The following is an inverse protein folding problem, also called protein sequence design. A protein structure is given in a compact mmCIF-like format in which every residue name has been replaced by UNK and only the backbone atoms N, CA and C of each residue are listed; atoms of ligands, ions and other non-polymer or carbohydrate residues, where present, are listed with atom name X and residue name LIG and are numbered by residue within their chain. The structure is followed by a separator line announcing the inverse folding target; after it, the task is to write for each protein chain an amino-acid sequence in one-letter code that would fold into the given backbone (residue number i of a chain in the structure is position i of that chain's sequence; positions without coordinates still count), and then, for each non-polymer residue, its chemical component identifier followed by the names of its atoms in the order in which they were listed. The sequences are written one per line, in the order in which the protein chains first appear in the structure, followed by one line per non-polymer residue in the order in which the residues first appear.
data_IF_567315975395
#
_entry.id   IF_567315975395
#
_cell.length_a   1.000
_cell.length_b   1.000
_cell.length_c   1.000
_cell.angle_alpha   90.00
_cell.angle_beta   90.00
_cell.angle_gamma   90.00
#
_symmetry.space_group_name_H-M   'P 1'
#
loop_
_entity.id
_entity.type
_entity.pdbx_description
1 polymer ?
#
# COMPACT_ATOMS: atom_id res chain seq x y z
N UNK A 1 7.43 -6.83 -11.27
CA UNK A 1 8.84 -6.97 -12.68
C UNK A 1 10.19 -7.75 -11.60
N UNK A 2 10.43 -8.80 -11.48
CA UNK A 2 11.46 -9.18 -10.54
C UNK A 2 12.95 -9.11 -10.47
N UNK A 3 13.83 -9.15 -10.09
CA UNK A 3 15.47 -9.22 -10.18
C UNK A 3 15.93 -9.90 -9.83
N UNK A 4 17.16 -10.17 -10.63
CA UNK A 4 18.42 -11.64 -10.47
C UNK A 4 18.90 -11.29 -8.93
N UNK A 5 19.27 -12.54 -8.87
CA UNK A 5 19.72 -13.21 -7.58
C UNK A 5 20.79 -13.95 -7.51
N UNK A 6 21.61 -14.18 -6.75
CA UNK A 6 22.77 -15.50 -6.78
C UNK A 6 23.06 -15.66 -5.34
N UNK A 7 22.79 -16.52 -4.79
CA UNK A 7 22.77 -16.95 -3.13
C UNK A 7 23.70 -18.05 -2.98
N UNK A 8 24.51 -18.36 -1.83
CA UNK A 8 25.50 -19.51 -1.66
C UNK A 8 24.63 -19.93 -0.24
N UNK A 9 24.77 -21.09 0.15
CA UNK A 9 24.66 -21.62 1.27
C UNK A 9 25.75 -22.82 1.80
N UNK A 10 26.36 -23.00 3.20
CA UNK A 10 26.66 -23.83 3.36
C UNK A 10 25.78 -24.97 4.01
N UNK A 11 25.82 -26.39 3.78
CA UNK A 11 25.34 -27.43 3.97
C UNK A 11 25.42 -27.93 5.44
N UNK A 12 24.17 -28.10 5.86
CA UNK A 12 24.16 -28.25 7.86
C UNK A 12 24.11 -30.06 7.29
N UNK A 13 24.72 -30.33 8.24
CA UNK A 13 24.35 -32.15 8.64
C UNK A 13 23.30 -32.78 8.85
N UNK A 14 23.19 -33.37 8.06
CA UNK A 14 21.69 -34.45 8.23
C UNK A 14 20.34 -33.50 7.83
N UNK A 15 20.57 -31.90 7.73
CA UNK A 15 19.57 -30.84 7.32
C UNK A 15 19.32 -30.89 5.51
N UNK A 16 18.20 -31.52 5.30
CA UNK A 16 18.16 -31.49 3.68
C UNK A 16 16.92 -30.67 3.58
N UNK A 17 16.19 -30.07 4.14
CA UNK A 17 15.13 -28.89 4.32
C UNK A 17 14.99 -28.27 5.57
N UNK A 18 14.67 -26.95 5.58
CA UNK A 18 14.52 -25.74 4.56
C UNK A 18 16.01 -24.72 4.45
N UNK A 19 16.01 -24.47 3.01
CA UNK A 19 17.21 -23.68 2.52
C UNK A 19 16.32 -22.53 2.19
N UNK A 20 16.77 -21.30 3.05
CA UNK A 20 15.66 -20.55 2.44
C UNK A 20 16.43 -19.75 0.93
N UNK A 21 15.31 -18.97 0.21
CA UNK A 21 16.14 -17.48 -0.49
C UNK A 21 15.65 -16.27 0.32
N UNK A 22 15.95 -15.22 -0.48
CA UNK A 22 15.64 -13.85 -0.38
C UNK A 22 14.38 -13.66 -0.72
N UNK A 23 12.85 -13.85 -0.18
CA UNK A 23 11.75 -13.58 -1.02
C UNK A 23 11.25 -14.69 -2.20
N UNK A 24 10.18 -14.40 -2.63
CA UNK A 24 9.25 -15.05 -3.42
C UNK A 24 9.94 -15.39 -4.74
N UNK A 25 9.72 -16.28 -5.35
CA UNK A 25 10.76 -16.65 -6.88
C UNK A 25 9.75 -16.83 -7.82
N UNK A 26 9.93 -16.52 -8.99
CA UNK A 26 9.45 -16.44 -10.20
C UNK A 26 9.69 -18.28 -10.41
N UNK A 27 8.42 -18.79 -10.95
CA UNK A 27 8.69 -20.39 -10.79
C UNK A 27 9.32 -20.27 -12.31
N UNK A 28 9.96 -21.40 -12.29
CA UNK A 28 10.94 -21.97 -13.75
C UNK A 28 12.30 -21.42 -13.64
N UNK A 29 13.02 -19.69 -12.72
CA UNK A 29 13.51 -19.10 -13.24
C UNK A 29 14.73 -19.29 -12.33
N UNK A 30 14.82 -20.65 -11.40
CA UNK A 30 16.10 -21.33 -10.86
C UNK A 30 17.15 -22.28 -11.13
N UNK A 31 18.18 -21.96 -11.16
CA UNK A 31 19.05 -23.01 -11.11
C UNK A 31 20.33 -23.58 -9.69
N UNK A 32 20.32 -24.75 -9.31
CA UNK A 32 20.48 -25.14 -8.01
C UNK A 32 21.75 -25.68 -8.24
N UNK A 33 22.98 -25.57 -7.65
CA UNK A 33 23.75 -26.32 -7.79
C UNK A 33 24.21 -26.54 -6.59
N UNK A 34 24.86 -28.28 -6.51
CA UNK A 34 25.50 -28.54 -5.62
C UNK A 34 27.14 -29.04 -5.64
N UNK A 35 28.37 -28.30 -4.31
CA UNK A 35 29.39 -28.93 -4.91
C UNK A 35 30.04 -29.16 -3.25
N UNK A 36 31.17 -30.68 -3.48
CA UNK A 36 31.11 -31.13 -2.30
C UNK A 36 32.77 -30.83 -1.96
N UNK A 37 33.22 -29.76 -1.18
CA UNK A 37 34.37 -29.03 -0.74
C UNK A 37 34.86 -28.26 -2.48
N UNK A 38 36.16 -28.79 -2.58
CA UNK A 38 36.73 -28.02 -3.77
C UNK A 38 36.45 -28.79 -5.36
N UNK A 39 34.88 -29.43 -5.28
CA UNK A 39 34.71 -30.05 -6.85
C UNK A 39 33.75 -29.47 -7.70
N UNK A 40 33.88 -29.46 -8.75
CA UNK A 40 32.84 -28.69 -9.69
C UNK A 40 31.66 -28.50 -9.20
N UNK A 41 31.00 -27.35 -8.98
CA UNK A 41 29.14 -27.40 -9.06
C UNK A 41 28.61 -28.58 -9.87
N UNK A 42 27.84 -29.42 -9.58
CA UNK A 42 27.10 -30.08 -10.41
C UNK A 42 25.57 -29.40 -10.49
N UNK A 43 25.11 -29.22 -11.65
CA UNK A 43 23.59 -28.45 -11.56
C UNK A 43 22.48 -29.52 -11.36
N UNK A 44 21.65 -29.39 -10.61
CA UNK A 44 20.43 -30.35 -10.09
C UNK A 44 19.43 -30.10 -10.59
N UNK A 45 18.27 -31.10 -11.25
CA UNK A 45 16.97 -31.12 -11.67
C UNK A 45 16.10 -30.92 -10.36
N UNK A 46 15.15 -29.59 -10.70
CA UNK A 46 13.69 -29.93 -9.60
C UNK A 46 12.92 -31.03 -10.06
N UNK A 47 12.46 -31.53 -8.93
CA UNK A 47 11.66 -32.45 -9.10
C UNK A 47 12.22 -33.90 -9.25
N UNK A 48 13.71 -34.07 -9.06
CA UNK A 48 14.35 -35.38 -9.10
C UNK A 48 15.52 -35.08 -7.61
N UNK A 49 16.12 -33.75 -7.58
CA UNK A 49 17.45 -33.85 -7.00
C UNK A 49 16.87 -32.54 -5.84
N UNK A 50 15.77 -32.33 -5.98
CA UNK A 50 15.30 -30.80 -4.90
C UNK A 50 13.73 -30.21 -5.51
N UNK A 51 13.08 -29.97 -4.18
CA UNK A 51 11.70 -29.46 -4.61
C UNK A 51 12.15 -27.66 -4.13
N UNK A 52 10.78 -26.89 -5.12
CA UNK A 52 11.07 -25.64 -4.12
C UNK A 52 9.43 -25.00 -4.02
N UNK A 53 9.47 -24.65 -2.78
CA UNK A 53 8.33 -23.96 -2.55
C UNK A 53 8.48 -22.23 -3.13
N UNK A 54 7.93 -21.72 -4.09
CA UNK A 54 8.40 -20.29 -4.96
C UNK A 54 8.46 -19.42 -4.22
N UNK A 55 7.04 -19.35 -3.72
CA UNK A 55 6.27 -18.16 -2.80
C UNK A 55 7.12 -18.48 -1.46
N UNK A 56 7.54 -19.37 -1.37
CA UNK A 56 8.29 -18.96 0.36
C UNK A 56 9.65 -18.99 -0.28
N UNK A 57 10.30 -18.87 -1.35
CA UNK A 57 11.26 -19.35 -1.34
C UNK A 57 12.04 -20.18 -1.08
N UNK A 58 11.56 -21.13 -0.64
CA UNK A 58 12.47 -22.47 0.15
C UNK A 58 13.07 -23.62 -0.91
N UNK A 59 13.76 -23.84 -0.39
CA UNK A 59 14.36 -25.20 -1.34
C UNK A 59 14.44 -26.12 -0.15
N UNK A 60 14.17 -27.49 -0.85
CA UNK A 60 13.87 -28.64 -0.20
C UNK A 60 14.86 -29.89 -0.85
N UNK A 61 15.50 -30.46 -0.93
CA UNK A 61 16.73 -31.49 -1.12
C UNK A 61 15.69 -32.51 -0.90
N UNK A 62 16.19 -33.96 -2.08
CA UNK A 62 15.75 -34.92 -2.06
C UNK A 62 16.65 -36.43 -1.57
N UNK A 63 16.46 -37.15 -1.05
CA UNK A 63 17.62 -38.45 -0.52
C UNK A 63 18.48 -38.21 -1.54
N UNK A 64 17.95 -38.21 -2.59
CA UNK A 64 19.44 -38.44 -4.03
C UNK A 64 20.60 -37.57 -3.95
N UNK A 65 20.89 -36.62 -3.11
CA UNK A 65 21.92 -35.88 -2.78
C UNK A 65 21.62 -35.50 -1.29
N UNK A 66 22.92 -36.16 -0.81
CA UNK A 66 22.50 -35.86 0.85
C UNK A 66 23.44 -34.43 1.12
N UNK A 67 22.99 -33.88 2.09
CA UNK A 67 23.62 -32.58 1.84
C UNK A 67 24.33 -32.64 3.38
N UNK A 68 25.24 -32.36 3.79
CA UNK A 68 26.37 -32.29 4.78
C UNK A 68 27.01 -31.14 4.81
N UNK A 69 27.40 -30.66 6.26
CA UNK A 69 28.69 -29.70 6.63
C UNK A 69 29.33 -29.12 5.34
N UNK A 70 29.68 -30.18 4.76
CA UNK A 70 31.19 -30.13 3.92
C UNK A 70 30.15 -29.61 2.33
N UNK A 71 28.70 -29.66 2.07
CA UNK A 71 28.17 -29.39 0.66
C UNK A 71 28.11 -27.54 0.64
N UNK A 72 28.28 -27.43 -0.49
CA UNK A 72 28.29 -25.87 -0.92
C UNK A 72 26.97 -25.63 -1.88
N UNK A 73 25.92 -25.07 -1.46
CA UNK A 73 24.58 -25.20 -2.26
C UNK A 73 24.71 -23.47 -2.97
N UNK A 74 24.57 -23.57 -4.31
CA UNK A 74 24.83 -22.25 -5.14
C UNK A 74 23.08 -22.34 -5.95
N UNK A 75 22.68 -21.14 -5.77
CA UNK A 75 21.33 -20.69 -6.11
C UNK A 75 21.27 -19.58 -6.64
N UNK A 76 20.72 -19.81 -7.89
CA UNK A 76 20.89 -18.51 -9.31
C UNK A 76 18.99 -18.29 -9.06
N UNK A 77 18.56 -17.09 -9.11
CA UNK A 77 16.97 -16.90 -9.36
C UNK A 77 16.31 -15.54 -9.66
N UNK A 78 15.54 -15.69 -10.10
CA UNK A 78 14.60 -14.03 -10.15
C UNK A 78 14.13 -14.05 -8.93
N UNK A 79 14.27 -13.03 -8.14
CA UNK A 79 13.31 -12.89 -7.07
C UNK A 79 12.02 -12.15 -7.51
N UNK A 80 10.60 -12.52 -7.43
CA UNK A 80 9.20 -11.85 -7.63
C UNK A 80 9.16 -10.79 -6.35
N UNK A 81 8.49 -9.27 -7.06
CA UNK A 81 7.71 -8.83 -5.96
C UNK A 81 6.25 -8.34 -6.12
N UNK A 82 5.55 -9.45 -6.97
CA UNK A 82 4.55 -9.47 -7.47
C UNK A 82 3.92 -10.71 -7.65
N UNK A 83 2.49 -11.74 -7.23
CA UNK A 83 2.32 -12.60 -7.32
C UNK A 83 1.48 -12.94 -8.84
N UNK A 84 1.19 -11.41 -9.68
CA UNK A 84 0.42 -11.59 -11.06
C UNK A 84 1.53 -10.56 -11.83
N UNK A 85 1.93 -11.21 -13.06
CA UNK A 85 2.22 -9.93 -13.71
C UNK A 85 1.11 -9.04 -13.92
N UNK A 86 0.89 -7.48 -13.78
CA UNK A 86 -0.10 -6.48 -13.86
C UNK A 86 -0.25 -5.72 -15.15
N UNK A 87 -0.53 -5.06 -15.90
CA UNK A 87 -0.74 -4.03 -16.81
C UNK A 87 -1.85 -3.06 -16.45
N UNK A 88 -0.84 -1.71 -16.37
CA UNK A 88 -1.30 -0.52 -15.74
C UNK A 88 -1.71 0.36 -17.07
N UNK A 89 -2.95 0.75 -17.41
CA UNK A 89 -3.21 1.37 -18.34
C UNK A 89 -3.64 2.76 -17.85
N UNK A 90 -3.38 3.94 -18.28
CA UNK A 90 -3.74 5.67 -18.21
C UNK A 90 -4.37 5.90 -19.86
N UNK A 91 -5.59 6.87 -19.18
CA UNK A 91 -5.87 7.44 -20.66
C UNK A 91 -6.65 8.99 -19.98
N UNK A 92 -5.92 10.27 -20.46
CA UNK A 92 -6.25 11.65 -20.52
C UNK A 92 -7.15 12.22 -21.48
N UNK A 93 -8.09 12.80 -21.26
CA UNK A 93 -8.58 13.70 -22.32
C UNK A 93 -8.82 14.92 -21.63
N UNK A 94 -8.68 16.02 -22.37
CA UNK A 94 -9.41 17.34 -22.40
C UNK A 94 -10.20 17.87 -23.36
N UNK A 95 -10.74 18.93 -23.45
CA UNK A 95 -11.67 19.56 -24.10
C UNK A 95 -11.74 21.08 -24.08
N UNK A 96 -11.68 22.08 -24.84
CA UNK A 96 -11.80 23.44 -24.18
C UNK A 96 -13.24 24.02 -25.39
N UNK A 97 -14.50 24.75 -24.49
CA UNK A 97 -15.54 24.75 -25.40
C UNK A 97 -15.52 26.35 -25.07
N UNK A 98 -15.43 27.54 -25.65
CA UNK A 98 -15.28 28.51 -25.10
C UNK A 98 -14.67 29.04 -23.95
N UNK A 99 -15.57 29.45 -22.63
CA UNK A 99 -14.93 29.33 -20.92
C UNK A 99 -14.72 28.29 -20.12
N UNK A 100 -15.50 26.82 -21.16
CA UNK A 100 -15.34 25.81 -20.09
C UNK A 100 -14.18 24.64 -20.49
N UNK A 101 -13.66 24.18 -19.54
CA UNK A 101 -12.35 23.16 -19.93
C UNK A 101 -13.05 21.87 -19.27
N UNK A 102 -12.87 20.86 -20.19
CA UNK A 102 -13.35 19.35 -19.51
C UNK A 102 -12.25 18.74 -19.40
N UNK A 103 -12.22 17.75 -18.57
CA UNK A 103 -11.16 16.79 -18.37
C UNK A 103 -11.93 15.46 -18.01
N UNK A 104 -11.51 14.06 -18.83
CA UNK A 104 -11.80 13.13 -18.57
C UNK A 104 -10.40 12.41 -18.10
N UNK A 105 -10.57 11.48 -17.11
CA UNK A 105 -9.75 10.53 -16.90
C UNK A 105 -10.00 9.00 -16.71
N UNK A 106 -8.86 8.39 -17.01
CA UNK A 106 -9.16 6.95 -16.95
C UNK A 106 -7.68 5.81 -16.74
N UNK A 107 -8.09 5.30 -15.63
CA UNK A 107 -6.99 4.50 -15.65
C UNK A 107 -7.46 3.09 -14.63
N UNK A 108 -6.72 2.03 -15.16
CA UNK A 108 -7.01 0.53 -15.00
C UNK A 108 -6.06 -0.12 -14.49
N UNK A 109 -5.63 -1.02 -13.34
CA UNK A 109 -4.61 -1.99 -12.86
C UNK A 109 -5.35 -2.87 -13.27
N UNK A 110 -5.14 -4.42 -14.12
CA UNK A 110 -5.76 -5.72 -14.17
C UNK A 110 -4.54 -6.94 -13.84
N UNK A 111 -4.66 -7.52 -12.86
CA UNK A 111 -3.48 -8.58 -12.89
C UNK A 111 -3.58 -9.77 -14.11
N UNK A 112 -2.86 -10.36 -14.58
CA UNK A 112 -3.04 -11.43 -15.52
C UNK A 112 -2.96 -12.37 -15.15
N UNK A 113 -3.84 -13.24 -14.72
CA UNK A 113 -4.76 -13.95 -13.85
C UNK A 113 -4.13 -15.53 -14.49
N UNK A 114 -3.89 -15.43 -15.83
CA UNK A 114 -3.49 -16.83 -16.42
C UNK A 114 -2.28 -17.29 -16.33
N UNK A 115 -1.23 -16.12 -15.92
CA UNK A 115 0.24 -16.28 -15.70
C UNK A 115 0.61 -15.95 -14.70
N UNK A 116 0.49 -16.61 -13.54
CA UNK A 116 1.13 -16.17 -12.22
C UNK A 116 2.60 -16.39 -12.28
N UNK A 117 3.55 -15.41 -11.22
CA UNK A 117 4.52 -15.23 -11.75
C UNK A 117 5.68 -16.65 -10.52
N UNK A 118 5.12 -16.78 -9.13
CA UNK A 118 5.54 -17.66 -8.35
C UNK A 118 4.99 -19.01 -8.38
N UNK A 119 3.79 -19.21 -8.81
CA UNK A 119 2.88 -20.40 -8.78
C UNK A 119 2.13 -20.96 -9.88
N UNK A 120 1.64 -21.92 -10.06
CA UNK A 120 0.68 -22.27 -10.96
C UNK A 120 -0.62 -23.00 -10.64
N UNK A 121 -1.73 -22.46 -10.92
CA UNK A 121 -2.81 -23.21 -9.85
C UNK A 121 -3.16 -24.04 -11.38
N UNK A 122 -3.91 -25.11 -10.57
CA UNK A 122 -4.76 -26.24 -10.61
C UNK A 122 -5.98 -25.92 -10.96
N UNK A 123 -6.75 -26.83 -11.33
CA UNK A 123 -8.03 -26.38 -11.12
C UNK A 123 -9.35 -26.42 -10.10
N UNK A 124 -8.40 -27.41 -9.34
CA UNK A 124 -9.13 -27.38 -7.66
C UNK A 124 -8.78 -26.05 -6.74
N UNK A 125 -7.56 -25.28 -7.48
CA UNK A 125 -7.16 -24.11 -6.39
C UNK A 125 -7.88 -22.96 -7.30
N UNK A 126 -8.18 -23.10 -8.69
CA UNK A 126 -8.89 -22.07 -9.40
C UNK A 126 -10.45 -22.18 -8.84
N UNK A 127 -11.18 -23.46 -8.67
CA UNK A 127 -12.32 -23.63 -8.32
C UNK A 127 -11.84 -22.95 -6.76
N UNK A 128 -11.63 -23.43 -5.91
CA UNK A 128 -11.61 -22.39 -4.27
C UNK A 128 -11.33 -21.15 -4.79
N UNK A 129 -10.59 -20.42 -5.61
CA UNK A 129 -10.67 -18.97 -5.64
C UNK A 129 -12.26 -18.33 -6.27
N UNK A 130 -12.73 -19.35 -7.00
CA UNK A 130 -14.41 -19.01 -7.73
C UNK A 130 -15.12 -18.56 -6.63
N UNK A 131 -15.13 -19.72 -5.40
CA UNK A 131 -16.07 -19.48 -4.49
C UNK A 131 -15.83 -18.21 -3.49
N UNK A 132 -14.73 -17.68 -3.27
CA UNK A 132 -14.16 -17.04 -2.63
C UNK A 132 -14.75 -15.49 -2.42
N UNK A 133 -15.37 -15.36 -3.08
CA UNK A 133 -15.49 -13.60 -3.47
C UNK A 133 -14.44 -12.59 -3.85
N UNK A 134 -14.80 -11.94 -2.85
CA UNK A 134 -13.41 -10.74 -3.37
C UNK A 134 -12.21 -11.01 -2.22
N UNK A 135 -12.15 -12.24 -1.62
CA UNK A 135 -10.88 -12.58 -0.64
C UNK A 135 -9.74 -12.14 -1.25
N UNK A 136 -8.95 -11.55 -1.22
CA UNK A 136 -7.29 -11.26 -1.81
C UNK A 136 -6.51 -12.04 -1.26
N UNK A 137 -7.31 -13.21 -0.73
CA UNK A 137 -6.86 -14.73 -0.16
C UNK A 137 -7.47 -15.81 0.16
N UNK A 138 -6.94 -16.88 -0.41
CA UNK A 138 -7.93 -18.10 -0.44
C UNK A 138 -6.84 -19.31 0.52
N UNK A 139 -7.26 -19.61 1.32
CA UNK A 139 -6.28 -21.14 2.33
C UNK A 139 -7.20 -21.99 1.59
N UNK A 140 -6.25 -22.75 0.76
CA UNK A 140 -6.41 -23.84 0.22
C UNK A 140 -5.62 -24.95 0.60
N UNK A 141 -6.44 -26.27 1.39
CA UNK A 141 -6.02 -27.96 1.69
C UNK A 141 -5.64 -28.48 0.55
N UNK A 142 -4.27 -29.43 0.48
CA UNK A 142 -3.81 -29.65 -0.34
C UNK A 142 -3.96 -31.55 -0.12
N UNK A 143 -5.05 -32.29 0.28
CA UNK A 143 -5.51 -33.55 0.56
C UNK A 143 -6.18 -34.00 -1.22
N UNK A 144 -6.08 -34.81 -1.85
CA UNK A 144 -6.43 -35.50 -2.82
C UNK A 144 -7.05 -36.63 -2.01
N UNK A 145 -8.12 -37.27 -2.61
CA UNK A 145 -8.68 -38.37 -2.33
C UNK A 145 -7.69 -39.52 -3.60
N UNK A 146 -7.17 -40.69 -2.99
CA UNK A 146 -6.40 -41.47 -3.62
C UNK A 146 -6.98 -42.86 -2.84
N UNK A 147 -6.87 -43.97 -4.00
CA UNK A 147 -6.99 -45.50 -3.81
C UNK A 147 -5.87 -46.42 -3.03
N UNK A 148 -4.65 -45.08 -3.33
CA UNK A 148 -3.16 -45.91 -2.59
C UNK A 148 -2.82 -44.74 -1.86
N UNK A 149 -3.42 -44.00 -1.68
CA UNK A 149 -3.18 -42.88 -0.43
C UNK A 149 -2.38 -43.36 0.93
N UNK A 150 -1.64 -42.33 1.44
CA UNK A 150 -1.07 -42.76 2.65
C UNK A 150 -1.44 -42.47 4.20
N UNK A 151 -2.67 -41.42 3.72
CA UNK A 151 -3.16 -40.94 4.94
C UNK A 151 -4.96 -41.19 5.03
N UNK A 152 -5.62 -40.62 5.95
CA UNK A 152 -6.88 -41.44 6.39
C UNK A 152 -7.33 -39.87 6.92
N UNK A 153 -8.71 -39.02 6.84
CA UNK A 153 -9.04 -37.97 8.04
C UNK A 153 -9.85 -38.67 9.20
N UNK A 154 -9.34 -38.69 10.07
CA UNK A 154 -9.84 -38.61 11.72
C UNK A 154 -9.93 -37.64 12.29
N UNK A 155 -11.01 -36.87 12.90
CA UNK A 155 -11.22 -35.43 13.93
C UNK A 155 -10.82 -34.58 13.10
N UNK A 156 -10.99 -34.06 12.16
CA UNK A 156 -10.37 -32.96 11.18
C UNK A 156 -8.82 -32.51 10.82
N UNK A 157 -8.14 -33.88 11.35
CA UNK A 157 -6.71 -33.94 10.75
C UNK A 157 -6.26 -35.14 10.03
N UNK A 158 -5.49 -35.35 9.28
CA UNK A 158 -5.09 -36.28 8.55
C UNK A 158 -3.69 -37.35 8.89
N UNK A 159 -4.17 -38.55 9.22
CA UNK A 159 -3.29 -39.23 10.22
C UNK A 159 -2.68 -40.23 9.27
N UNK A 160 -1.77 -40.14 8.98
CA UNK A 160 -0.15 -41.53 8.35
C UNK A 160 -1.10 -43.27 8.71
N UNK A 161 -1.57 -44.05 8.10
CA UNK A 161 -1.47 -44.88 8.25
C UNK A 161 -0.70 -46.00 7.08
N UNK A 162 0.08 -45.28 6.60
CA UNK A 162 1.56 -46.24 5.77
C UNK A 162 1.42 -46.05 4.45
N UNK A 163 1.67 -46.00 3.09
CA UNK A 163 1.91 -46.22 1.87
C UNK A 163 1.21 -46.82 1.46
N UNK A 164 -0.13 -46.38 0.90
CA UNK A 164 -0.60 -47.02 -0.06
C UNK A 164 -2.06 -48.06 0.70
N UNK A 165 -2.23 -47.60 2.43
CA UNK A 165 -3.03 -48.11 2.87
C UNK A 165 -4.57 -47.12 3.86
N UNK A 166 -4.19 -45.97 3.12
CA UNK A 166 -5.05 -44.58 3.25
C UNK A 166 -5.98 -44.65 1.66
N UNK A 167 -6.94 -43.45 2.19
CA UNK A 167 -7.35 -43.24 0.73
C UNK A 167 -7.21 -41.57 0.72
N UNK A 168 -6.50 -40.92 1.03
CA UNK A 168 -5.69 -39.25 1.01
C UNK A 168 -4.27 -39.42 0.91
N UNK A 169 -3.80 -38.79 -0.62
CA UNK A 169 -2.55 -38.08 -0.98
C UNK A 169 -2.44 -36.53 -0.32
N UNK A 170 -1.72 -36.45 0.80
CA UNK A 170 -1.87 -35.27 1.51
C UNK A 170 -0.15 -34.49 1.13
N UNK A 171 -0.16 -33.48 0.53
CA UNK A 171 0.95 -32.49 0.48
C UNK A 171 1.14 -31.42 1.83
N UNK A 172 2.29 -31.50 2.57
CA UNK A 172 2.53 -30.55 3.60
C UNK A 172 3.30 -29.65 3.35
N UNK A 173 3.41 -28.31 3.70
CA UNK A 173 4.50 -27.53 3.77
C UNK A 173 5.20 -26.78 4.47
N UNK A 174 5.81 -26.37 4.79
CA UNK A 174 6.93 -25.85 5.89
C UNK A 174 6.43 -24.39 5.84
N UNK A 175 5.52 -24.42 7.93
CA UNK A 175 4.85 -22.57 7.97
C UNK A 175 5.65 -22.43 8.89
N UNK A 176 6.88 -22.64 9.34
CA UNK A 176 7.34 -22.04 10.11
C UNK A 176 7.42 -22.53 11.46
N UNK A 177 8.69 -22.91 12.02
CA UNK A 177 8.83 -23.22 13.72
C UNK A 177 7.55 -23.33 14.56
N UNK A 178 7.44 -23.90 14.99
CA UNK A 178 5.94 -23.98 16.08
C UNK A 178 4.73 -23.42 14.90
N UNK A 179 4.71 -23.15 13.63
CA UNK A 179 3.61 -21.85 12.81
C UNK A 179 2.57 -23.27 12.51
N UNK A 180 2.70 -24.87 12.85
CA UNK A 180 2.17 -25.49 11.79
C UNK A 180 1.26 -26.61 12.95
N UNK A 181 0.76 -27.57 12.27
CA UNK A 181 0.01 -28.33 13.13
C UNK A 181 0.77 -29.92 13.21
N UNK A 182 1.75 -30.20 12.09
CA UNK A 182 2.49 -31.51 11.83
C UNK A 182 4.22 -31.43 12.03
N UNK A 183 4.66 -32.59 11.83
CA UNK A 183 6.24 -32.85 12.20
C UNK A 183 6.43 -33.53 11.24
N UNK A 184 7.51 -33.86 10.46
CA UNK A 184 8.24 -35.21 10.25
C UNK A 184 8.76 -35.62 10.64
N UNK A 185 8.22 -37.52 10.44
CA UNK A 185 8.85 -38.21 11.62
C UNK A 185 9.57 -39.24 10.72
N UNK A 186 10.24 -39.24 10.94
CA UNK A 186 11.56 -39.99 10.03
C UNK A 186 11.42 -41.74 10.47
N UNK A 187 10.41 -42.25 11.45
CA UNK A 187 10.51 -43.32 12.06
C UNK A 187 9.27 -43.68 11.13
N UNK A 188 8.43 -43.06 10.99
CA UNK A 188 6.84 -43.68 9.91
C UNK A 188 7.27 -42.81 9.01
N UNK A 189 8.15 -42.61 8.30
CA UNK A 189 8.41 -42.00 6.90
C UNK A 189 7.40 -40.77 6.33
N UNK A 190 7.10 -40.14 7.18
CA UNK A 190 5.69 -39.48 7.25
C UNK A 190 5.21 -38.24 8.36
N UNK A 191 4.38 -37.39 8.05
CA UNK A 191 3.95 -36.20 8.78
C UNK A 191 2.89 -36.54 9.83
N UNK A 192 3.17 -36.80 11.33
CA UNK A 192 2.30 -36.95 12.03
C UNK A 192 1.93 -35.16 12.42
N UNK A 193 0.71 -35.41 13.09
CA UNK A 193 0.46 -34.68 13.80
C UNK A 193 0.67 -34.41 15.10
N UNK A 194 0.84 -32.97 15.77
CA UNK A 194 1.46 -32.77 17.00
C UNK A 194 0.13 -31.64 17.61
N UNK A 195 -0.54 -31.08 16.81
CA UNK A 195 -1.41 -29.78 17.39
C UNK A 195 -1.28 -28.54 16.86
N UNK A 196 -1.99 -27.78 16.63
CA UNK A 196 -1.92 -26.28 16.33
C UNK A 196 -0.37 -25.90 17.00
N UNK A 197 0.18 -24.84 16.23
CA UNK A 197 1.25 -24.66 17.34
C UNK A 197 2.35 -25.39 17.39
N UNK A 198 1.96 -26.75 17.21
CA UNK A 198 2.99 -27.44 18.02
C UNK A 198 4.05 -28.39 16.71
N UNK A 199 3.52 -27.87 15.47
CA UNK A 199 4.73 -28.36 14.44
C UNK A 199 5.10 -27.45 13.59
N UNK A 200 5.38 -27.80 12.46
CA UNK A 200 6.45 -27.07 11.73
C UNK A 200 5.71 -27.02 10.32
N UNK A 201 4.81 -27.81 10.11
CA UNK A 201 4.07 -28.12 8.77
C UNK A 201 2.85 -28.00 8.89
N UNK A 202 1.96 -27.68 7.65
CA UNK A 202 0.53 -28.15 7.56
C UNK A 202 0.12 -28.16 5.52
N UNK A 203 -0.86 -29.21 5.71
CA UNK A 203 -0.83 -29.11 4.47
C UNK A 203 -2.03 -28.67 3.90
N UNK A 204 -2.02 -27.06 4.27
CA UNK A 204 -2.53 -25.88 3.86
C UNK A 204 -1.60 -24.49 3.29
N UNK A 205 -2.24 -23.84 2.09
CA UNK A 205 -1.42 -22.94 1.39
C UNK A 205 -2.51 -21.81 1.47
N UNK A 206 -1.83 -20.67 1.13
CA UNK A 206 -2.21 -19.61 0.82
C UNK A 206 -2.39 -19.54 -0.39
N UNK A 207 -3.50 -18.79 -1.40
CA UNK A 207 -3.73 -18.49 -2.92
C UNK A 207 -3.89 -17.28 -3.22
N UNK A 208 -3.17 -16.50 -3.50
CA UNK A 208 -3.11 -15.09 -3.82
C UNK A 208 -4.30 -14.94 -5.00
N UNK A 209 -5.66 -13.63 -4.99
CA UNK A 209 -6.27 -13.64 -5.85
C UNK A 209 -5.84 -12.95 -6.69
N UNK A 210 -6.05 -12.90 -7.96
CA UNK A 210 -5.84 -11.63 -8.90
C UNK A 210 -6.96 -10.39 -8.87
N UNK A 211 -6.16 -9.26 -9.12
CA UNK A 211 -7.18 -7.83 -8.86
C UNK A 211 -7.17 -7.05 -10.28
N UNK A 212 -8.64 -6.68 -10.23
CA UNK A 212 -8.43 -5.45 -11.14
C UNK A 212 -9.01 -4.43 -9.98
N UNK A 213 -8.38 -2.84 -10.77
CA UNK A 213 -8.82 -1.94 -10.46
C UNK A 213 -9.40 -0.52 -11.88
N UNK A 214 -10.23 -0.24 -11.20
CA UNK A 214 -10.78 0.75 -12.40
C UNK A 214 -11.27 2.14 -11.57
N UNK A 215 -10.56 3.18 -12.60
CA UNK A 215 -11.07 4.33 -12.01
C UNK A 215 -11.41 5.50 -12.91
N UNK A 216 -12.23 5.90 -13.04
CA UNK A 216 -12.94 7.34 -13.61
C UNK A 216 -13.59 8.40 -13.31
N UNK A 217 -12.66 9.74 -13.78
CA UNK A 217 -13.22 10.75 -13.19
C UNK A 217 -13.30 11.85 -14.82
N UNK A 218 -14.24 12.59 -13.74
CA UNK A 218 -15.09 13.51 -15.18
C UNK A 218 -14.70 15.16 -14.38
N UNK A 219 -14.26 16.02 -15.09
CA UNK A 219 -14.03 17.69 -14.77
C UNK A 219 -14.72 18.45 -15.61
N UNK A 220 -15.03 19.43 -15.00
CA UNK A 220 -15.44 20.68 -16.03
C UNK A 220 -15.05 22.06 -15.21
N UNK A 221 -14.09 22.75 -15.88
CA UNK A 221 -13.70 24.21 -14.97
C UNK A 221 -14.74 25.25 -16.10
N UNK A 222 -14.76 25.84 -15.04
CA UNK A 222 -16.30 27.07 -15.64
C UNK A 222 -15.86 28.66 -15.41
N UNK A 223 -15.56 29.11 -16.71
CA UNK A 223 -14.59 30.01 -16.46
C UNK A 223 -13.87 30.61 -15.55
N UNK A 224 -12.85 29.80 -15.22
CA UNK A 224 -12.05 30.02 -13.79
C UNK A 224 -12.17 30.00 -12.47
N UNK A 225 -13.56 29.82 -12.15
CA UNK A 225 -14.74 30.53 -11.10
C UNK A 225 -14.84 29.50 -10.41
N UNK A 226 -15.38 27.90 -11.10
CA UNK A 226 -15.71 26.82 -11.10
C UNK A 226 -14.94 25.81 -10.99
N UNK A 227 -14.66 24.76 -10.65
CA UNK A 227 -14.42 22.94 -10.64
C UNK A 227 -15.46 22.51 -10.26
N UNK A 228 -16.15 21.72 -11.43
CA UNK A 228 -16.96 20.13 -10.85
C UNK A 228 -16.13 19.02 -11.04
N UNK A 229 -16.01 18.25 -9.97
CA UNK A 229 -15.50 16.42 -10.44
C UNK A 229 -16.38 15.51 -10.01
N UNK A 230 -16.68 14.62 -10.51
CA UNK A 230 -17.17 12.91 -10.25
C UNK A 230 -15.85 12.21 -10.43
N UNK A 231 -16.24 11.16 -9.94
CA UNK A 231 -15.40 10.37 -9.70
C UNK A 231 -16.36 8.80 -9.80
N UNK A 232 -15.59 7.72 -10.33
CA UNK A 232 -16.45 6.38 -10.16
C UNK A 232 -15.14 5.41 -10.22
N UNK A 233 -15.20 4.54 -9.04
CA UNK A 233 -13.77 3.27 -9.20
C UNK A 233 -14.65 1.77 -9.10
N UNK A 234 -14.29 0.96 -9.80
CA UNK A 234 -14.35 -0.38 -9.53
C UNK A 234 -13.26 -0.96 -9.00
N UNK A 235 -13.16 -2.02 -8.13
CA UNK A 235 -12.01 -2.65 -7.51
C UNK A 235 -12.76 -4.27 -6.81
N UNK A 236 -12.48 -4.95 -8.21
CA UNK A 236 -12.23 -6.94 -8.14
C UNK A 236 -11.09 -7.01 -7.26
N UNK A 237 -11.71 -8.06 -6.28
CA UNK A 237 -10.28 -8.16 -5.14
C UNK A 237 -10.08 -9.88 -5.92
N UNK A 238 -11.18 -9.91 -6.57
CA UNK A 238 -10.67 -12.20 -7.10
C UNK A 238 -11.40 -11.71 -8.62
N UNK A 239 -10.29 -11.67 -9.72
CA UNK A 239 -10.98 -11.60 -10.87
C UNK A 239 -11.38 -13.44 -11.33
N UNK A 240 -11.12 -14.15 -10.42
CA UNK A 240 -11.80 -15.03 -10.53
C UNK A 240 -13.28 -15.60 -10.22
N UNK A 241 -13.81 -15.03 -9.17
CA UNK A 241 -15.14 -14.92 -8.21
C UNK A 241 -16.13 -13.83 -9.33
N UNK A 242 -17.30 -14.10 -8.92
CA UNK A 242 -18.91 -13.49 -9.90
C UNK A 242 -19.62 -13.13 -8.27
N UNK A 243 -18.65 -13.75 -7.07
CA UNK A 243 -19.72 -13.70 -5.59
C UNK A 243 -19.03 -12.03 -5.30
N UNK A 244 -19.95 -11.39 -4.63
CA UNK A 244 -19.54 -10.25 -4.21
C UNK A 244 -19.33 -8.94 -5.35
N UNK A 245 -19.46 -9.44 -6.07
CA UNK A 245 -19.44 -8.40 -7.25
C UNK A 245 -19.91 -7.24 -7.57
N UNK A 246 -21.22 -6.80 -6.55
CA UNK A 246 -22.22 -5.92 -6.97
C UNK A 246 -21.85 -4.72 -5.73
N UNK A 247 -20.95 -4.73 -4.84
CA UNK A 247 -20.54 -3.79 -4.12
C UNK A 247 -19.13 -3.16 -4.01
N UNK A 248 -18.35 -3.64 -5.31
CA UNK A 248 -17.04 -3.01 -5.81
C UNK A 248 -17.48 -1.91 -6.83
N UNK A 249 -18.34 -1.42 -6.79
CA UNK A 249 -18.55 0.24 -7.07
C UNK A 249 -18.43 1.15 -6.00
N UNK A 250 -17.17 2.45 -5.98
CA UNK A 250 -17.30 3.38 -5.29
C UNK A 250 -17.73 4.76 -6.01
N UNK A 251 -17.94 6.03 -5.25
CA UNK A 251 -18.27 6.85 -5.71
C UNK A 251 -17.96 8.17 -5.13
N UNK A 252 -17.59 9.11 -6.01
CA UNK A 252 -17.34 10.48 -4.90
C UNK A 252 -17.31 11.99 -6.01
N UNK A 253 -17.47 12.33 -5.86
CA UNK A 253 -17.24 14.25 -6.32
C UNK A 253 -16.55 15.18 -5.46
N UNK A 254 -16.13 16.60 -6.47
CA UNK A 254 -15.72 17.43 -5.75
C UNK A 254 -15.98 18.66 -6.18
N UNK A 255 -16.75 19.91 -5.75
CA UNK A 255 -17.06 21.07 -6.06
C UNK A 255 -16.30 22.15 -5.65
N UNK A 256 -15.45 22.94 -6.23
CA UNK A 256 -14.93 23.89 -6.17
C UNK A 256 -15.04 25.38 -6.53
N UNK A 257 -15.52 26.29 -5.71
CA UNK A 257 -15.85 27.77 -6.23
C UNK A 257 -14.60 29.11 -5.43
N UNK A 258 -14.00 29.56 -6.49
CA UNK A 258 -13.51 30.89 -6.31
C UNK A 258 -13.62 32.14 -6.92
N UNK A 259 -14.28 32.98 -6.24
CA UNK A 259 -14.56 34.38 -7.38
C UNK A 259 -14.34 35.55 -6.39
N UNK A 260 -13.67 36.64 -7.06
CA UNK A 260 -13.56 37.50 -6.75
C UNK A 260 -14.63 38.79 -7.18
N UNK A 261 -15.30 39.44 -6.46
CA UNK A 261 -16.18 40.91 -6.51
C UNK A 261 -15.89 41.95 -6.38
N UNK A 262 -14.79 42.74 -6.50
CA UNK A 262 -14.55 43.91 -6.06
C UNK A 262 -13.80 43.48 -5.06
N UNK A 263 -14.15 44.38 -3.68
CA UNK A 263 -13.40 43.84 -2.58
C UNK A 263 -13.49 42.87 -1.96
N UNK A 264 -15.01 41.77 -2.05
CA UNK A 264 -15.12 40.28 -1.95
C UNK A 264 -14.91 39.39 -2.51
N UNK A 265 -13.74 38.30 -1.64
CA UNK A 265 -13.61 37.27 -2.07
C UNK A 265 -14.55 36.38 -1.55
N UNK A 266 -14.83 35.49 -2.59
CA UNK A 266 -15.61 33.75 -2.21
C UNK A 266 -14.82 32.62 -2.19
N UNK A 267 -14.80 32.20 -1.48
CA UNK A 267 -14.51 30.70 -1.64
C UNK A 267 -15.16 29.56 -0.76
N UNK A 268 -15.53 28.69 -1.97
CA UNK A 268 -16.15 27.35 -1.27
C UNK A 268 -15.64 26.45 -1.68
N UNK A 269 -15.83 24.59 -0.87
CA UNK A 269 -15.23 24.08 -1.32
C UNK A 269 -16.22 22.53 -0.97
N UNK A 270 -16.54 21.52 -1.35
CA UNK A 270 -17.56 20.71 -0.90
C UNK A 270 -16.83 19.30 -1.60
N UNK A 271 -16.87 18.21 -0.74
CA UNK A 271 -15.99 17.07 -1.50
C UNK A 271 -16.86 15.53 -0.52
N UNK A 272 -17.00 14.92 -1.14
CA UNK A 272 -18.15 13.36 -0.99
C UNK A 272 -17.35 12.77 -1.80
N UNK A 273 -16.60 11.40 -0.57
CA UNK A 273 -15.56 10.47 -1.54
C UNK A 273 -16.85 8.96 -0.18
N UNK A 274 -17.54 8.14 -1.57
CA UNK A 274 -18.10 6.89 -0.83
C UNK A 274 -16.39 6.33 0.32
N UNK A 275 -17.25 5.02 0.67
CA UNK A 275 -16.13 4.32 1.44
C UNK A 275 -15.55 3.33 0.53
N UNK A 276 -15.87 3.08 -0.68
CA UNK A 276 -15.47 1.88 -1.16
C UNK A 276 -14.80 2.63 -2.76
N UNK A 277 -14.88 3.99 -2.86
CA UNK A 277 -14.32 4.95 -3.74
C UNK A 277 -12.64 4.51 -3.69
N UNK A 278 -11.79 4.15 -4.61
CA UNK A 278 -10.35 3.86 -4.38
C UNK A 278 -10.02 5.25 -5.65
N UNK A 279 -9.42 6.14 -5.52
CA UNK A 279 -8.37 7.19 -6.23
C UNK A 279 -7.32 6.40 -6.43
N UNK A 280 -6.85 6.12 -7.62
CA UNK A 280 -5.59 6.07 -7.83
C UNK A 280 -4.34 6.59 -7.04
N UNK A 281 -3.79 6.32 -7.14
CA UNK A 281 -2.49 6.82 -5.71
C UNK A 281 -2.12 8.37 -6.61
N UNK A 282 -2.81 9.49 -5.97
CA UNK A 282 -2.08 10.73 -6.13
C UNK A 282 -1.45 10.67 -5.24
N UNK A 283 -0.34 11.95 -5.30
CA UNK A 283 0.18 12.42 -3.87
C UNK A 283 -1.56 12.44 -3.56
N UNK A 284 -1.51 11.41 -2.16
CA UNK A 284 -2.11 12.49 -0.93
C UNK A 284 -2.11 13.65 -0.15
N UNK A 285 -2.73 14.63 -0.24
CA UNK A 285 -2.61 15.70 0.55
C UNK A 285 -2.25 15.30 1.81
N UNK A 286 -1.39 14.34 2.27
CA UNK A 286 -0.61 14.20 3.66
C UNK A 286 -0.90 15.21 4.62
N UNK A 287 -1.12 16.35 4.05
CA UNK A 287 -1.38 17.84 4.85
C UNK A 287 -3.07 17.66 5.39
N UNK A 288 -4.09 17.05 5.08
CA UNK A 288 -5.18 17.23 5.52
C UNK A 288 -5.29 16.63 6.87
N UNK A 289 -5.01 15.12 7.29
CA UNK A 289 -4.94 14.48 8.39
C UNK A 289 -3.88 15.52 9.66
N UNK A 290 -2.96 15.80 8.95
CA UNK A 290 -2.22 16.86 9.90
C UNK A 290 -3.12 17.91 9.82
N UNK A 291 -3.51 18.52 9.22
CA UNK A 291 -4.39 19.51 9.42
C UNK A 291 -5.45 19.41 9.99
N UNK A 292 -6.14 19.05 10.30
CA UNK A 292 -7.37 18.46 11.29
C UNK A 292 -7.29 17.56 12.41
N UNK A 293 -5.70 17.17 12.40
CA UNK A 293 -5.92 16.24 13.49
C UNK A 293 -6.49 15.33 13.74
N UNK A 294 -6.73 14.48 12.57
CA UNK A 294 -7.32 13.32 12.52
C UNK A 294 -7.00 12.10 12.11
N UNK A 295 -6.45 10.51 11.77
CA UNK A 295 -6.38 9.64 11.11
C UNK A 295 -7.82 8.89 10.51
N UNK A 296 -8.87 9.59 10.65
CA UNK A 296 -10.12 9.45 9.75
C UNK A 296 -9.54 9.74 8.60
N UNK A 297 -10.33 8.70 7.22
CA UNK A 297 -10.29 8.82 6.08
C UNK A 297 -11.38 10.13 6.13
N UNK A 298 -10.69 10.94 4.95
CA UNK A 298 -11.85 12.26 4.41
C UNK A 298 -13.38 11.84 3.62
N UNK A 299 -13.96 11.52 4.18
CA UNK A 299 -15.45 11.30 3.57
C UNK A 299 -16.24 12.07 3.17
N UNK A 300 -16.28 13.16 3.64
CA UNK A 300 -16.96 14.26 3.56
C UNK A 300 -16.25 15.65 3.87
N UNK A 301 -15.82 16.72 2.90
CA UNK A 301 -15.34 17.97 3.38
C UNK A 301 -16.90 19.17 2.81
N UNK A 302 -16.99 20.30 3.82
CA UNK A 302 -17.40 21.44 3.17
C UNK A 302 -16.39 22.41 3.83
N UNK A 303 -16.37 23.44 2.95
CA UNK A 303 -15.78 24.23 3.50
C UNK A 303 -16.07 26.13 2.81
N UNK A 304 -16.11 26.84 3.61
CA UNK A 304 -16.55 28.43 3.03
C UNK A 304 -15.38 29.11 4.10
N UNK A 305 -14.95 30.12 2.71
CA UNK A 305 -14.42 31.21 3.02
C UNK A 305 -14.53 32.32 2.60
N UNK A 306 -14.46 33.76 3.28
CA UNK A 306 -14.64 34.82 2.87
C UNK A 306 -13.56 35.84 2.88
N UNK A 307 -12.91 36.60 1.87
CA UNK A 307 -11.92 37.48 2.03
C UNK A 307 -12.53 38.92 1.48
N UNK A 308 -12.21 40.12 2.57
CA UNK A 308 -13.06 41.28 2.49
C UNK A 308 -11.50 41.60 2.51
N UNK A 309 -11.05 42.54 1.08
CA UNK A 309 -9.76 43.63 1.32
C UNK A 309 -9.92 44.92 0.34
N UNK A 310 -11.23 45.48 1.29
CA UNK A 310 -11.74 47.04 1.35
C UNK A 310 -10.18 48.21 0.74
N UNK A 311 -9.42 48.19 0.73
CA UNK A 311 -8.05 48.32 0.46
C UNK A 311 -6.60 47.93 0.69
N UNK A 312 -5.29 48.46 -0.16
CA UNK A 312 -4.42 47.61 -0.21
C UNK A 312 -4.05 47.19 0.81
N UNK A 313 -4.03 48.09 1.78
CA UNK A 313 -3.89 47.70 3.29
C UNK A 313 -4.20 47.32 4.08
N UNK A 314 -5.41 46.52 4.12
CA UNK A 314 -6.20 46.06 5.15
C UNK A 314 -7.26 44.76 3.88
N UNK A 315 -6.89 43.58 4.84
CA UNK A 315 -7.46 42.23 4.27
C UNK A 315 -7.75 41.46 5.63
N UNK A 316 -9.34 41.17 5.54
CA UNK A 316 -9.85 40.15 6.75
C UNK A 316 -10.34 39.13 5.80
N UNK A 317 -9.63 37.56 6.11
CA UNK A 317 -10.31 36.51 5.78
C UNK A 317 -11.16 35.78 6.55
N UNK A 318 -12.26 35.41 6.70
CA UNK A 318 -12.20 34.01 7.87
C UNK A 318 -13.06 33.18 7.04
N UNK A 319 -13.20 32.05 7.57
CA UNK A 319 -14.08 30.97 7.22
C UNK A 319 -14.25 30.27 8.21
N UNK A 320 -15.07 28.98 7.85
CA UNK A 320 -15.96 27.58 8.41
C UNK A 320 -16.16 26.45 7.61
N UNK A 321 -15.52 25.34 8.10
CA UNK A 321 -15.13 24.14 7.39
C UNK A 321 -15.72 23.33 8.80
N UNK A 322 -15.98 22.20 7.97
CA UNK A 322 -16.60 20.77 8.83
C UNK A 322 -16.09 19.76 7.73
N UNK A 323 -15.56 19.09 8.25
CA UNK A 323 -15.00 17.67 7.90
C UNK A 323 -15.74 16.10 8.91
N UNK A 324 -16.59 15.06 7.79
CA UNK A 324 -16.96 14.13 8.25
C UNK A 324 -18.21 14.20 9.31
N UNK A 325 -18.77 15.47 9.15
CA UNK A 325 -19.41 15.74 10.37
C UNK A 325 -19.63 16.31 11.51
N UNK A 326 -18.47 15.56 12.16
CA UNK A 326 -17.56 15.54 13.47
C UNK A 326 -16.70 16.64 13.51
N UNK A 327 -16.15 16.68 13.09
CA UNK A 327 -14.49 17.90 13.30
C UNK A 327 -15.16 18.92 12.25
N UNK A 328 -14.93 20.19 13.24
CA UNK A 328 -15.14 21.91 13.00
C UNK A 328 -14.12 22.62 12.98
N UNK A 329 -13.58 23.11 11.57
CA UNK A 329 -12.53 24.18 11.99
C UNK A 329 -13.40 25.34 11.46
N UNK A 330 -12.61 26.62 12.35
CA UNK A 330 -12.78 27.97 12.37
C UNK A 330 -11.77 29.24 12.37
N UNK A 331 -11.85 29.75 11.00
CA UNK A 331 -10.57 31.05 11.13
C UNK A 331 -10.90 32.55 11.18
N UNK A 332 -10.26 33.16 11.39
CA UNK A 332 -10.29 34.68 11.03
C UNK A 332 -8.96 34.74 11.11
N UNK A 333 -8.24 35.84 10.14
CA UNK A 333 -6.84 36.04 9.47
C UNK A 333 -7.43 37.88 9.35
N UNK A 334 -7.08 39.04 10.32
CA UNK A 334 -6.87 40.36 10.12
C UNK A 334 -5.59 40.74 9.55
N UNK A 335 -5.35 41.57 8.74
CA UNK A 335 -4.20 41.88 8.24
C UNK A 335 -4.26 43.67 7.76
N UNK A 336 -3.87 44.42 8.99
CA UNK A 336 -3.81 45.93 8.72
C UNK A 336 -2.09 46.06 8.34
N UNK A 337 -1.88 47.18 7.47
CA UNK A 337 -1.00 47.48 6.58
C UNK A 337 -0.08 46.00 6.38
N UNK A 338 0.51 45.76 7.00
CA UNK A 338 2.33 44.87 7.31
C UNK A 338 2.06 44.23 8.69
N UNK A 339 0.86 44.17 9.67
CA UNK A 339 0.49 42.94 10.81
C UNK A 339 -0.23 41.91 10.36
N UNK A 340 0.17 40.89 10.71
CA UNK A 340 -1.05 39.93 10.59
C UNK A 340 -1.44 39.48 11.91
N UNK A 341 -2.85 39.05 12.29
CA UNK A 341 -3.08 38.96 13.14
C UNK A 341 -4.05 37.49 13.32
N UNK A 342 -4.41 36.34 13.78
CA UNK A 342 -5.53 35.44 13.20
C UNK A 342 -5.90 34.51 14.53
N UNK A 343 -6.67 33.66 14.28
CA UNK A 343 -7.32 32.94 15.06
C UNK A 343 -7.57 30.99 14.08
N UNK A 344 -7.17 30.22 14.52
CA UNK A 344 -8.00 29.06 13.90
C UNK A 344 -8.46 28.07 14.97
N UNK A 345 -9.50 27.65 14.96
CA UNK A 345 -10.08 26.66 15.70
C UNK A 345 -9.98 25.21 15.25
N UNK A 346 -9.79 24.38 15.56
CA UNK A 346 -10.09 22.81 15.06
C UNK A 346 -10.56 22.09 16.32
N UNK A 347 -11.94 21.90 16.33
CA UNK A 347 -12.57 21.29 17.73
C UNK A 347 -12.12 22.11 19.15
N UNK A 348 -11.35 21.13 20.09
CA UNK A 348 -11.17 21.26 20.92
C UNK A 348 -9.44 22.09 21.33
N UNK A 349 -8.71 22.72 19.79
CA UNK A 349 -7.35 23.00 19.69
C UNK A 349 -7.38 24.67 19.09
N UNK A 350 -7.16 25.36 20.13
CA UNK A 350 -7.09 27.04 19.72
C UNK A 350 -5.38 27.38 19.13
N UNK A 351 -5.42 27.68 18.01
CA UNK A 351 -3.95 28.38 17.58
C UNK A 351 -4.73 29.92 17.47
N UNK A 352 -3.17 31.08 17.65
CA UNK A 352 -3.19 32.24 17.81
C UNK A 352 -2.26 32.62 17.05
N UNK A 353 -2.29 33.25 15.99
CA UNK A 353 -0.96 33.90 15.67
C UNK A 353 -0.92 35.85 15.38
N UNK A 354 0.06 36.09 15.44
CA UNK A 354 0.39 37.16 15.31
C UNK A 354 1.89 38.02 14.63
N UNK A 355 1.84 38.23 13.63
CA UNK A 355 3.19 39.07 13.06
C UNK A 355 3.13 39.86 11.85
N UNK A 356 4.37 39.44 11.67
CA UNK A 356 4.96 41.14 10.42
C UNK A 356 4.82 40.47 9.13
N UNK A 357 4.32 40.82 7.89
CA UNK A 357 4.62 40.31 6.66
C UNK A 357 4.66 41.38 5.67
N UNK A 358 5.97 41.99 5.21
CA UNK A 358 5.92 42.96 4.39
C UNK A 358 7.24 42.91 3.35
N UNK A 359 6.72 42.87 2.31
CA UNK A 359 8.06 42.84 0.70
C UNK A 359 8.35 44.93 0.58
N UNK A 360 9.18 45.16 0.65
CA UNK A 360 9.96 46.47 0.10
C UNK A 360 10.60 46.21 -1.05
N UNK A 361 9.93 46.27 -2.48
CA UNK A 361 11.02 45.69 -3.17
C UNK A 361 11.95 44.69 -3.37
N UNK A 362 13.40 44.68 -2.86
CA UNK A 362 14.03 42.98 -2.94
C UNK A 362 14.14 42.99 -1.81
N UNK A 363 13.61 43.80 -0.53
CA UNK A 363 13.75 43.33 0.81
C UNK A 363 12.32 43.00 1.28
N UNK A 364 12.27 41.69 2.17
CA UNK A 364 11.43 40.90 2.50
C UNK A 364 11.62 40.75 4.29
N UNK A 365 10.55 41.00 4.73
CA UNK A 365 10.57 40.89 6.14
C UNK A 365 9.40 39.97 6.29
N UNK A 366 9.47 38.83 7.12
CA UNK A 366 8.10 38.19 7.78
C UNK A 366 8.68 37.24 9.59
N UNK A 367 7.65 37.96 10.19
CA UNK A 367 7.79 37.31 11.44
C UNK A 367 6.35 36.89 11.78
N UNK A 368 6.16 35.23 12.48
CA UNK A 368 5.19 35.00 13.26
C UNK A 368 5.70 34.37 14.53
N UNK A 369 4.28 34.92 15.73
CA UNK A 369 4.17 33.85 16.47
C UNK A 369 3.05 33.40 16.55
N UNK A 370 3.64 31.90 16.93
CA UNK A 370 2.02 31.09 17.16
C UNK A 370 2.18 30.71 18.37
N UNK A 371 0.85 30.85 19.04
CA UNK A 371 0.48 30.00 20.11
C UNK A 371 -0.47 28.93 19.52
N UNK A 372 -0.30 27.65 19.98
CA UNK A 372 -1.43 26.31 19.79
C UNK A 372 -1.18 25.69 21.10
N UNK A 373 -1.99 25.70 21.99
CA UNK A 373 -2.20 24.92 23.49
C UNK A 373 -0.96 25.27 24.34
N UNK A 374 -0.18 24.45 24.41
CA UNK A 374 1.26 24.52 25.05
C UNK A 374 2.55 24.67 24.78
N UNK A 375 1.80 24.88 22.60
CA UNK A 375 3.17 25.18 22.31
C UNK A 375 3.20 26.63 21.97
N UNK A 376 4.62 26.96 22.05
CA UNK A 376 4.87 28.78 21.78
C UNK A 376 6.22 28.71 20.37
N UNK A 377 5.34 28.80 18.69
CA UNK A 377 6.82 28.96 17.79
C UNK A 377 6.35 30.50 17.57
N UNK A 378 7.82 30.80 17.91
CA UNK A 378 8.39 32.22 17.31
C UNK A 378 9.23 31.79 15.81
N UNK A 379 8.81 32.39 14.39
CA UNK A 379 9.44 32.15 13.51
C UNK A 379 9.84 33.63 12.42
N UNK A 380 10.88 33.71 11.82
CA UNK A 380 11.15 35.17 11.55
C UNK A 380 12.20 34.83 9.95
N UNK A 381 11.57 35.35 9.28
CA UNK A 381 12.86 35.30 8.24
C UNK A 381 12.77 37.01 7.40
N UNK A 382 14.21 37.16 7.07
CA UNK A 382 14.69 38.35 6.51
C UNK A 382 15.78 38.10 5.39
N UNK A 383 14.99 38.58 4.17
CA UNK A 383 15.51 38.70 3.05
C UNK A 383 15.77 39.64 1.71
N UNK A 384 17.02 39.67 1.39
CA UNK A 384 17.37 40.54 0.60
C UNK A 384 17.80 40.23 -0.82
N UNK A 385 17.10 40.18 -2.31
CA UNK A 385 17.13 39.61 -3.59
C UNK A 385 17.95 40.59 -4.27
N UNK A 386 19.20 40.31 -4.42
CA UNK A 386 20.19 41.17 -5.28
C UNK A 386 19.67 40.77 -6.76
N UNK A 387 19.69 39.74 -7.20
CA UNK A 387 19.17 39.54 -8.78
C UNK A 387 18.34 38.01 -8.37
N UNK A 388 17.64 38.09 -9.80
CA UNK A 388 16.19 36.46 -9.81
C UNK A 388 16.59 35.52 -8.64
N UNK A 389 17.95 34.88 -8.82
CA UNK A 389 18.17 33.88 -8.12
C UNK A 389 19.66 33.82 -7.22
N UNK A 390 19.46 34.91 -7.03
CA UNK A 390 20.86 35.62 -6.00
C UNK A 390 20.19 36.47 -4.56
N UNK A 391 20.17 36.09 -3.35
CA UNK A 391 20.02 36.95 -2.66
C UNK A 391 20.41 36.24 -1.28
N UNK A 392 20.56 37.09 -0.09
CA UNK A 392 20.74 36.87 1.28
C UNK A 392 20.01 37.07 1.92
N UNK A 393 19.63 36.36 3.36
CA UNK A 393 18.54 36.37 4.25
C UNK A 393 19.41 35.89 5.70
N UNK A 394 18.54 35.78 6.49
CA UNK A 394 18.38 35.32 7.81
C UNK A 394 17.37 35.17 7.97
N UNK A 395 17.05 33.67 8.33
CA UNK A 395 15.74 32.75 9.16
C UNK A 395 16.06 32.22 10.49
N UNK A 396 15.29 31.85 11.23
CA UNK A 396 14.83 31.28 12.23
C UNK A 396 14.10 31.04 13.26
N UNK A 397 13.94 29.98 14.22
CA UNK A 397 12.92 30.03 14.61
C UNK A 397 13.17 30.06 16.07
N UNK A 398 12.14 29.95 17.19
CA UNK A 398 12.32 29.63 18.18
C UNK A 398 10.86 28.57 19.02
N UNK A 399 11.50 27.71 19.64
CA UNK A 399 10.09 26.94 20.30
C UNK A 399 10.16 26.98 21.88
N UNK A 400 9.73 27.54 22.13
CA UNK A 400 9.56 27.67 24.13
C UNK A 400 9.56 26.42 24.49
N UNK A 401 8.95 25.68 24.42
CA UNK A 401 8.68 24.25 24.50
C UNK A 401 9.57 22.63 24.07
N UNK A 402 10.49 22.88 23.22
CA UNK A 402 11.46 21.98 22.63
C UNK A 402 12.65 22.49 23.18
N UNK A 403 13.34 22.00 23.75
CA UNK A 403 14.86 22.46 24.10
C UNK A 403 16.00 22.27 23.30
N UNK A 404 14.90 21.79 22.16
CA UNK A 404 15.44 21.19 21.12
C UNK A 404 15.82 21.83 19.70
N UNK A 405 17.63 22.69 19.62
CA UNK A 405 17.54 23.61 18.76
C UNK A 405 17.27 22.89 17.21
N UNK A 406 16.81 23.89 16.18
CA UNK A 406 16.48 23.79 15.30
C UNK A 406 16.80 24.58 14.36
#
# INVERSE_FOLDING_TARGET
RGSYKRMQFAGEEGKQSPYFLEGSVITGSEKVYLAQGIARPKLLKRDEDYTIDYERGIISFTNNNIITNHTRIEVEYQQAFEDYPNTYQETDAHMKVGGLMFTGIYRRRYDDKENPLTFTLSAAEIESLKIAGDSLTVLHTYADTSSQGSYILDDNHFVFVGEGNGNYDVTFFYVGENSGEYQYDATIKGFAYQGPGLGNYSPTKFIMSPQENQFYGLGVNVFETARLEVYGSDRDGNTFSAIDDHDNFGKGGRINLAKTFHMLTLNGEYIYYDENLSIPAAREEIDYQYQWNTEEPMEELGNLGVGITPTDFFKIDFGYSILNRTHRQKFINVQPFFFQVGYRGIDSIHQYFAGLAKKFGKFSLNSRYENKQESHLFTYDVSYVIKKYYGIGLSGSYDRDTTGRG
#
